data_IF_023003431064
#
_entry.id   IF_023003431064
#
_cell.length_a   1.000
_cell.length_b   1.000
_cell.length_c   1.000
_cell.angle_alpha   90.00
_cell.angle_beta   90.00
_cell.angle_gamma   90.00
#
_symmetry.space_group_name_H-M   'P 1'
#
loop_
_entity.id
_entity.type
_entity.pdbx_description
1 polymer ?
#
# COMPACT_ATOMS: atom_id res chain seq x y z
N UNK A 1 -16.33 6.24 10.52
CA UNK A 1 -15.62 7.57 10.51
C UNK A 1 -15.11 7.65 8.87
N UNK A 2 -15.37 7.82 7.68
CA UNK A 2 -14.27 8.10 6.72
C UNK A 2 -13.01 8.79 7.46
N UNK A 3 -11.62 8.26 6.57
CA UNK A 3 -10.55 8.69 6.67
C UNK A 3 -9.89 9.25 5.53
N UNK A 4 -10.39 8.90 4.27
CA UNK A 4 -10.06 9.20 3.23
C UNK A 4 -11.54 9.02 2.04
N UNK A 5 -11.38 10.31 1.31
CA UNK A 5 -12.58 10.29 0.34
C UNK A 5 -12.21 11.45 -0.99
N UNK A 6 -12.29 10.19 -1.86
CA UNK A 6 -12.03 10.72 -3.18
C UNK A 6 -13.14 10.89 -4.31
N UNK A 7 -13.44 11.88 -4.86
CA UNK A 7 -14.54 12.34 -5.52
C UNK A 7 -14.00 12.97 -7.01
N UNK A 8 -14.48 12.30 -7.98
CA UNK A 8 -14.55 12.61 -9.57
C UNK A 8 -13.41 12.88 -9.77
N UNK A 9 -12.55 12.15 -9.26
CA UNK A 9 -10.72 12.26 -9.47
C UNK A 9 -10.70 11.90 -10.78
N UNK A 10 -9.99 12.34 -11.68
CA UNK A 10 -9.17 12.94 -13.01
C UNK A 10 -7.32 12.91 -12.77
N UNK A 11 -6.58 12.24 -13.98
CA UNK A 11 -5.39 12.64 -13.95
C UNK A 11 -4.83 12.55 -15.24
N UNK A 12 -4.48 13.22 -15.91
CA UNK A 12 -4.30 13.36 -17.18
C UNK A 12 -2.79 13.58 -17.23
N UNK A 13 -2.56 13.01 -18.39
CA UNK A 13 -0.56 13.50 -18.64
C UNK A 13 -0.74 13.73 -20.30
N UNK A 14 -0.03 14.71 -20.71
CA UNK A 14 0.27 15.00 -22.10
C UNK A 14 -0.39 15.96 -22.38
N UNK A 15 -0.76 16.45 -23.61
CA UNK A 15 -1.13 17.25 -24.45
C UNK A 15 -1.81 17.15 -25.85
N UNK A 16 -3.08 17.01 -26.21
CA UNK A 16 -3.23 17.36 -27.80
C UNK A 16 -3.66 15.88 -27.98
N UNK A 17 -3.15 15.47 -29.33
CA UNK A 17 -3.11 14.09 -29.62
C UNK A 17 -2.20 12.82 -28.71
N UNK A 18 -1.49 13.31 -27.79
CA UNK A 18 -0.58 12.65 -26.92
C UNK A 18 -1.44 12.51 -25.58
N UNK A 19 -2.84 13.00 -25.02
CA UNK A 19 -3.04 13.18 -24.20
C UNK A 19 -3.76 11.61 -22.88
N UNK A 20 -3.25 11.21 -22.15
CA UNK A 20 -3.62 10.20 -21.76
C UNK A 20 -4.31 10.38 -20.24
N UNK A 21 -5.48 9.52 -19.92
CA UNK A 21 -6.17 9.67 -18.98
C UNK A 21 -5.57 8.28 -18.05
N UNK A 22 -5.16 8.91 -16.90
CA UNK A 22 -4.31 7.68 -16.11
C UNK A 22 -4.82 7.38 -14.81
N UNK A 23 -6.11 8.12 -14.64
CA UNK A 23 -7.20 8.31 -13.79
C UNK A 23 -8.26 9.13 -14.60
N UNK A 24 -9.47 8.40 -14.28
CA UNK A 24 -10.65 9.35 -15.50
C UNK A 24 -11.95 8.93 -14.20
N UNK A 25 -12.36 9.85 -13.87
CA UNK A 25 -13.58 9.92 -12.98
C UNK A 25 -13.47 8.82 -11.67
N UNK A 26 -12.93 8.50 -11.15
CA UNK A 26 -12.80 7.77 -9.85
C UNK A 26 -12.81 8.16 -8.79
N UNK A 27 -14.49 7.76 -8.67
CA UNK A 27 -14.79 8.09 -6.74
C UNK A 27 -14.90 6.84 -5.93
N UNK A 28 -14.19 6.92 -4.47
CA UNK A 28 -14.61 6.17 -3.25
C UNK A 28 -14.20 6.53 -2.13
N UNK A 29 -14.48 5.82 -1.00
CA UNK A 29 -14.09 5.78 -0.02
C UNK A 29 -13.57 5.53 1.17
N UNK A 30 -12.55 5.53 2.07
CA UNK A 30 -12.18 4.74 3.11
C UNK A 30 -12.17 5.07 4.26
N UNK A 31 -12.83 3.83 5.57
CA UNK A 31 -13.49 4.27 6.40
C UNK A 31 -11.82 4.34 7.49
N UNK A 32 -11.78 4.81 8.58
CA UNK A 32 -10.34 4.55 9.84
C UNK A 32 -11.17 3.10 10.15
N UNK A 33 -9.31 2.76 10.43
CA UNK A 33 -9.21 1.46 10.58
C UNK A 33 -9.69 0.22 9.17
N UNK A 34 -9.81 0.53 7.97
CA UNK A 34 -10.47 -0.11 6.95
C UNK A 34 -9.14 -0.47 6.27
N UNK A 35 -9.18 -2.04 5.99
CA UNK A 35 -7.70 -2.47 5.11
C UNK A 35 -8.44 -2.43 3.66
N UNK A 36 -8.10 -1.91 2.62
CA UNK A 36 -8.28 -1.33 1.35
C UNK A 36 -7.40 -1.79 0.31
N UNK A 37 -8.15 -2.59 -0.86
CA UNK A 37 -7.45 -2.78 -2.02
C UNK A 37 -7.25 -2.71 -3.15
N UNK A 38 -6.44 -2.04 -3.97
CA UNK A 38 -6.56 -1.47 -5.03
C UNK A 38 -5.93 -3.23 -5.99
N UNK A 39 -6.68 -3.26 -7.07
CA UNK A 39 -6.26 -4.08 -8.24
C UNK A 39 -6.97 -3.93 -9.31
N UNK A 40 -6.09 -4.53 -10.84
CA UNK A 40 -5.95 -4.04 -12.05
C UNK A 40 -4.52 -4.41 -12.44
N UNK A 41 -5.01 -4.74 -14.24
CA UNK A 41 -4.54 -5.15 -15.24
C UNK A 41 -2.89 -3.96 -15.22
N UNK A 42 -1.29 -4.35 -15.71
CA UNK A 42 -0.53 -3.27 -15.76
C UNK A 42 -0.94 -2.22 -16.68
N UNK A 43 -0.67 -0.86 -16.07
CA UNK A 43 -1.44 0.27 -16.69
C UNK A 43 -3.07 1.00 -16.44
N UNK A 44 -3.47 0.45 -15.56
CA UNK A 44 -4.88 0.20 -15.06
C UNK A 44 -4.52 1.39 -14.40
N UNK A 45 -3.95 2.47 -14.33
CA UNK A 45 -3.51 3.83 -12.88
C UNK A 45 -3.84 3.42 -11.81
N UNK A 46 -3.37 2.72 -11.15
CA UNK A 46 -3.30 2.00 -9.41
C UNK A 46 -2.23 3.13 -9.25
N UNK A 47 -0.60 3.01 -9.63
CA UNK A 47 0.13 3.70 -9.25
C UNK A 47 0.00 5.60 -8.96
N UNK A 48 -0.87 5.38 -10.19
CA UNK A 48 -0.72 7.08 -10.31
C UNK A 48 -1.87 7.55 -9.29
N UNK A 49 -3.13 6.47 -9.40
CA UNK A 49 -4.08 6.69 -8.26
C UNK A 49 -3.32 7.00 -6.26
N UNK A 50 -2.57 6.11 -6.14
CA UNK A 50 -1.85 6.35 -4.90
C UNK A 50 -0.93 7.57 -5.07
N UNK A 51 -0.41 7.94 -5.41
CA UNK A 51 0.50 8.99 -5.80
C UNK A 51 0.09 10.26 -5.88
N UNK A 52 -1.38 10.45 -6.25
CA UNK A 52 -1.93 11.62 -5.43
C UNK A 52 -2.33 11.78 -4.39
N UNK A 53 -2.83 10.73 -3.40
CA UNK A 53 -3.19 10.84 -2.21
C UNK A 53 -2.02 11.82 -1.44
N UNK A 54 -0.83 10.89 -1.26
CA UNK A 54 0.25 11.84 -0.61
C UNK A 54 0.70 13.58 -1.27
N UNK A 55 0.28 13.82 -2.42
CA UNK A 55 0.30 14.77 -3.46
C UNK A 55 1.42 14.52 -4.05
N UNK A 56 2.15 13.49 -4.83
CA UNK A 56 3.24 13.57 -5.44
C UNK A 56 2.90 14.33 -6.70
N UNK A 57 2.15 14.34 -7.06
CA UNK A 57 1.03 15.28 -8.14
C UNK A 57 -0.15 15.62 -7.84
N UNK A 58 -0.26 16.73 -8.41
CA UNK A 58 -1.87 17.17 -8.21
C UNK A 58 -2.79 16.73 -9.45
N UNK A 59 -4.03 16.56 -8.71
CA UNK A 59 -5.09 16.02 -9.80
C UNK A 59 -5.14 17.12 -10.62
N UNK A 60 -5.59 16.41 -11.40
CA UNK A 60 -6.63 17.21 -12.79
C UNK A 60 -7.67 18.12 -13.02
N UNK A 61 -8.61 16.94 -12.14
CA UNK A 61 -9.85 17.27 -11.80
C UNK A 61 -10.55 16.87 -10.59
N UNK A 62 -11.73 17.21 -9.33
CA UNK A 62 -11.84 16.33 -8.77
C UNK A 62 -11.45 16.71 -7.48
N UNK A 63 -11.45 15.77 -6.42
CA UNK A 63 -11.14 16.22 -4.81
C UNK A 63 -10.59 15.24 -3.93
N UNK A 64 -9.61 15.11 -3.07
CA UNK A 64 -9.28 14.31 -2.45
C UNK A 64 -9.40 15.05 -0.93
N UNK A 65 -10.01 14.71 0.02
CA UNK A 65 -9.64 14.73 1.15
C UNK A 65 -9.22 13.54 2.06
N UNK A 66 -8.85 14.18 3.25
CA UNK A 66 -8.06 13.54 4.54
C UNK A 66 -8.60 14.12 5.48
N UNK A 67 -9.42 13.24 6.65
CA UNK A 67 -10.17 12.94 7.58
C UNK A 67 -11.41 14.66 7.55
N UNK A 68 -11.61 14.26 6.45
CA UNK A 68 -12.10 16.02 5.97
C UNK A 68 -11.76 17.10 5.08
N UNK A 69 -10.60 17.20 5.48
CA UNK A 69 -9.63 18.13 4.39
C UNK A 69 -9.49 17.86 3.30
N UNK A 70 -9.67 19.13 2.10
CA UNK A 70 -8.94 19.03 0.68
C UNK A 70 -7.51 18.94 1.17
N UNK A 71 -6.86 18.03 0.55
CA UNK A 71 -5.12 17.74 0.40
C UNK A 71 -4.68 19.13 -0.20
N UNK A 72 -5.35 20.11 -1.13
CA UNK A 72 -4.61 21.13 -1.41
C UNK A 72 -4.53 22.47 -0.15
N UNK A 73 -5.46 22.14 0.64
CA UNK A 73 -5.72 23.31 1.59
C UNK A 73 -4.66 22.99 2.70
N UNK A 74 -3.86 22.00 2.37
CA UNK A 74 -2.98 21.88 3.96
C UNK A 74 -1.72 21.65 3.51
N UNK A 75 -0.35 22.29 4.29
CA UNK A 75 0.85 21.92 3.95
C UNK A 75 1.26 20.65 3.23
N UNK A 76 2.03 20.57 1.95
CA UNK A 76 2.48 18.66 1.99
C UNK A 76 3.15 18.12 3.12
N UNK A 77 3.82 18.69 3.97
CA UNK A 77 4.58 18.70 4.72
C UNK A 77 3.52 17.90 6.22
N UNK A 78 2.24 18.68 6.30
CA UNK A 78 1.26 18.05 6.93
C UNK A 78 0.67 16.99 6.28
N UNK A 79 0.11 16.82 5.69
CA UNK A 79 -0.44 15.95 4.95
C UNK A 79 0.03 14.40 5.46
N UNK A 80 1.68 14.92 4.28
CA UNK A 80 2.63 13.72 4.47
C UNK A 80 2.81 13.35 5.89
N UNK A 81 2.86 13.99 6.82
CA UNK A 81 3.20 13.51 8.40
C UNK A 81 2.26 12.13 8.81
N UNK A 82 0.65 12.65 7.87
CA UNK A 82 -0.45 11.54 8.44
C UNK A 82 -0.28 10.37 7.53
N UNK A 83 0.26 10.12 7.02
CA UNK A 83 0.55 9.54 5.58
C UNK A 83 2.34 8.46 6.01
N UNK A 84 1.83 7.00 5.76
CA UNK A 84 3.35 6.42 5.56
C UNK A 84 3.17 5.43 4.14
N UNK A 85 3.75 6.04 3.59
CA UNK A 85 3.86 5.58 2.09
C UNK A 85 5.01 4.72 1.68
N UNK A 86 4.89 3.37 1.32
CA UNK A 86 6.26 2.33 0.47
C UNK A 86 5.97 2.39 -0.49
N UNK A 87 6.97 2.98 -1.42
CA UNK A 87 6.70 2.85 -3.01
C UNK A 87 6.82 1.28 -3.09
N UNK A 88 6.37 1.10 -4.44
CA UNK A 88 6.91 -0.55 -5.52
C UNK A 88 8.33 -0.67 -5.01
N UNK A 89 9.72 -0.32 -5.75
CA UNK A 89 10.83 0.07 -5.19
C UNK A 89 11.38 0.51 -3.85
N UNK A 90 11.43 0.25 -2.86
CA UNK A 90 12.31 0.28 -1.72
C UNK A 90 13.16 1.43 -2.11
N UNK A 91 13.53 2.50 -1.67
CA UNK A 91 14.53 3.94 -1.36
C UNK A 91 15.42 3.48 -0.40
N UNK A 92 16.62 3.67 0.16
CA UNK A 92 17.09 4.26 1.15
C UNK A 92 17.80 5.25 1.10
N UNK A 93 18.38 5.40 2.42
CA UNK A 93 18.91 6.59 2.12
C UNK A 93 20.51 6.17 3.02
N UNK A 94 21.66 7.19 2.50
CA UNK A 94 23.19 6.65 2.93
C UNK A 94 23.16 7.14 4.31
N UNK A 95 23.45 6.48 5.03
CA UNK A 95 23.70 6.32 6.68
C UNK A 95 23.42 4.86 7.24
N UNK A 96 22.89 4.77 8.46
CA UNK A 96 22.82 3.49 9.09
C UNK A 96 21.27 2.72 8.97
N UNK A 97 21.02 1.79 9.29
CA UNK A 97 19.97 0.91 9.53
C UNK A 97 18.91 1.80 10.12
N UNK A 98 19.40 2.17 11.41
CA UNK A 98 18.42 2.73 12.66
C UNK A 98 18.22 4.29 12.15
N UNK A 99 19.05 4.88 11.19
CA UNK A 99 18.57 6.58 10.46
C UNK A 99 17.23 6.21 9.33
N UNK A 100 17.84 4.91 8.77
CA UNK A 100 16.67 4.44 7.72
C UNK A 100 15.83 4.54 8.83
N UNK A 101 15.18 3.76 9.26
CA UNK A 101 14.19 3.37 10.16
C UNK A 101 13.35 4.39 10.78
N UNK A 102 14.27 5.60 11.21
CA UNK A 102 13.92 6.36 12.29
C UNK A 102 13.58 7.81 11.63
N UNK A 103 13.62 7.76 9.71
CA UNK A 103 13.55 8.75 9.51
C UNK A 103 12.39 9.49 9.47
N UNK A 104 11.58 8.80 9.13
CA UNK A 104 10.14 9.52 9.49
C UNK A 104 9.64 9.51 11.02
N UNK A 105 10.43 9.95 11.52
CA UNK A 105 10.26 9.59 13.19
C UNK A 105 11.45 9.92 14.38
N UNK A 106 12.29 10.75 13.97
CA UNK A 106 13.53 11.12 14.57
C UNK A 106 13.82 10.46 15.85
N UNK A 107 12.73 11.06 16.78
CA UNK A 107 12.59 11.28 18.01
C UNK A 107 11.91 9.28 18.57
N UNK A 108 11.71 8.88 18.20
CA UNK A 108 10.90 7.63 18.35
C UNK A 108 12.25 7.14 19.29
N UNK A 109 13.22 6.83 18.96
CA UNK A 109 14.50 5.82 19.72
C UNK A 109 13.66 4.64 19.65
N UNK A 110 15.24 3.81 19.98
CA UNK A 110 15.40 2.48 20.09
C UNK A 110 13.84 1.52 19.77
N UNK A 111 13.23 1.59 21.19
CA UNK A 111 12.25 0.57 21.41
C UNK A 111 10.71 1.08 20.06
N UNK A 112 10.89 2.08 19.38
CA UNK A 112 9.85 2.01 18.39
C UNK A 112 10.82 1.40 16.77
N UNK A 113 12.01 1.71 16.82
CA UNK A 113 12.85 1.32 15.87
C UNK A 113 13.06 -0.28 15.74
N UNK A 114 13.06 -0.86 16.65
CA UNK A 114 12.96 -1.99 17.16
C UNK A 114 11.73 -2.47 16.73
N UNK A 115 10.50 -2.45 17.31
CA UNK A 115 8.89 -2.97 16.86
C UNK A 115 9.07 -2.90 15.61
N UNK A 116 9.66 -1.83 14.94
CA UNK A 116 9.21 -1.20 13.48
C UNK A 116 9.81 -2.46 12.54
N UNK A 117 11.34 -2.47 12.95
CA UNK A 117 12.11 -3.71 12.23
C UNK A 117 11.33 -5.49 12.40
N UNK A 118 10.96 -5.33 13.67
CA UNK A 118 10.22 -6.85 13.54
C UNK A 118 8.71 -6.76 13.00
N UNK A 119 8.01 -6.08 13.18
CA UNK A 119 7.06 -6.21 12.17
C UNK A 119 7.14 -5.67 10.77
N UNK A 120 7.80 -5.41 10.43
CA UNK A 120 8.48 -4.93 8.72
C UNK A 120 9.78 -6.71 8.27
N UNK A 121 9.33 -7.88 9.53
CA UNK A 121 10.12 -8.46 9.11
C UNK A 121 11.56 -8.87 8.80
N UNK A 122 12.16 -7.31 9.66
CA UNK A 122 13.83 -7.04 9.32
C UNK A 122 14.54 -7.74 10.42
N UNK A 123 14.19 -7.68 11.46
CA UNK A 123 15.11 -8.09 12.96
C UNK A 123 16.14 -9.36 12.27
N UNK A 124 15.90 -10.30 12.20
CA UNK A 124 16.54 -11.57 11.43
C UNK A 124 17.47 -10.75 10.65
N UNK A 125 17.51 -10.43 9.35
CA UNK A 125 19.12 -10.35 8.75
C UNK A 125 19.77 -8.52 9.55
N UNK A 126 18.96 -8.03 10.31
CA UNK A 126 19.49 -7.13 11.53
C UNK A 126 20.51 -7.70 11.81
N UNK A 127 20.19 -8.54 13.00
CA UNK A 127 21.01 -9.01 14.20
C UNK A 127 21.84 -9.98 13.20
N UNK A 128 21.84 -10.52 12.39
CA UNK A 128 22.94 -11.04 11.50
C UNK A 128 24.17 -10.25 11.29
N UNK A 129 24.16 -8.83 11.19
CA UNK A 129 24.94 -7.96 10.79
C UNK A 129 26.17 -7.87 12.18
N UNK A 130 27.16 -7.74 11.89
CA UNK A 130 28.29 -7.45 12.93
C UNK A 130 27.86 -5.69 13.42
N UNK A 131 27.51 -5.24 12.84
CA UNK A 131 27.54 -3.67 13.56
C UNK A 131 25.54 -3.53 13.84
N UNK A 132 24.80 -4.39 13.69
CA UNK A 132 22.79 -5.07 13.90
C UNK A 132 22.57 -3.19 12.80
N UNK A 133 21.99 -2.31 13.89
CA UNK A 133 20.99 -1.38 13.28
C UNK A 133 22.37 -0.14 13.26
N UNK A 134 23.44 -0.07 13.16
CA UNK A 134 24.46 0.68 13.06
C UNK A 134 25.64 0.38 11.86
N UNK A 135 25.06 -0.45 10.95
CA UNK A 135 25.35 -0.88 9.95
C UNK A 135 25.04 -0.66 8.59
N UNK A 136 25.91 0.19 7.72
CA UNK A 136 25.91 0.94 7.08
C UNK A 136 25.31 0.72 5.79
N UNK A 137 24.61 1.96 5.68
CA UNK A 137 23.76 1.79 4.47
C UNK A 137 24.36 3.03 3.35
N UNK A 138 24.53 2.16 2.26
CA UNK A 138 25.24 2.90 0.90
C UNK A 138 23.93 3.54 0.54
N UNK A 139 24.33 4.56 -0.75
CA UNK A 139 23.46 5.67 -1.32
C UNK A 139 22.46 4.51 -2.25
N UNK A 140 21.24 4.76 -1.79
CA UNK A 140 20.32 3.90 -2.56
C UNK A 140 20.17 2.43 -2.34
N UNK A 141 20.75 2.29 -1.14
CA UNK A 141 20.68 0.91 -0.74
C UNK A 141 21.32 0.10 -1.30
N UNK A 142 22.18 0.06 -2.15
CA UNK A 142 22.93 -0.89 -2.98
C UNK A 142 23.70 -2.00 -2.85
N UNK A 143 24.22 -1.99 -0.91
CA UNK A 143 24.84 -2.52 -0.75
C UNK A 143 23.96 -3.88 0.41
N UNK A 144 22.53 -3.92 0.25
CA UNK A 144 21.55 -4.55 0.82
C UNK A 144 20.97 -5.32 -0.53
N UNK A 145 20.01 -6.53 -0.09
CA UNK A 145 19.41 -7.38 -1.07
C UNK A 145 18.23 -6.32 -1.34
N UNK A 146 17.55 -6.93 -2.66
CA UNK A 146 15.60 -6.23 -3.16
C UNK A 146 14.96 -6.49 -1.81
N UNK A 147 14.74 -7.34 -1.17
CA UNK A 147 13.62 -7.63 0.03
C UNK A 147 14.42 -7.13 0.99
N UNK A 148 15.47 -7.05 1.67
CA UNK A 148 16.00 -6.25 2.67
C UNK A 148 15.50 -4.89 2.35
N UNK A 149 16.22 -4.36 1.59
CA UNK A 149 15.73 -2.83 0.85
C UNK A 149 13.92 -2.20 1.13
N UNK A 150 13.02 -3.65 1.01
CA UNK A 150 11.55 -3.13 0.68
C UNK A 150 11.59 -3.09 2.09
N UNK A 151 11.87 -4.47 3.28
CA UNK A 151 11.24 -4.41 4.45
C UNK A 151 12.02 -2.93 5.34
N UNK A 152 12.98 -2.61 5.35
CA UNK A 152 13.82 -1.28 6.12
C UNK A 152 12.62 -0.34 5.12
N UNK A 153 12.05 -0.24 4.04
CA UNK A 153 11.06 1.23 3.83
C UNK A 153 10.14 1.10 4.70
N UNK A 154 9.27 -0.49 4.51
CA UNK A 154 8.16 -0.65 5.17
C UNK A 154 8.59 -0.37 6.61
N UNK A 155 9.55 -1.07 7.67
CA UNK A 155 9.82 -0.21 9.07
C UNK A 155 10.20 1.01 9.04
N UNK A 156 10.68 1.44 7.86
CA UNK A 156 10.44 3.49 8.20
C UNK A 156 8.80 3.88 8.12
N UNK A 157 8.20 3.06 7.04
CA UNK A 157 6.85 3.15 7.33
C UNK A 157 6.48 3.26 8.66
N UNK A 158 6.32 2.39 9.04
CA UNK A 158 5.76 1.62 10.34
C UNK A 158 6.92 2.47 11.44
N UNK A 159 7.53 2.82 11.67
CA UNK A 159 8.45 3.77 12.90
C UNK A 159 7.73 5.58 12.75
N UNK A 160 7.16 5.62 11.53
CA UNK A 160 5.99 6.81 11.36
C UNK A 160 4.98 6.85 12.54
N UNK A 161 4.44 5.36 12.61
CA UNK A 161 3.31 5.78 13.27
C UNK A 161 1.78 6.38 12.60
N UNK A 162 1.76 6.55 10.99
CA UNK A 162 0.57 7.05 10.38
C UNK A 162 -0.55 6.72 10.73
N UNK A 163 -1.31 7.84 10.14
CA UNK A 163 -3.08 7.51 10.42
C UNK A 163 -3.78 6.39 8.82
N UNK A 164 -2.38 6.88 8.01
CA UNK A 164 -2.96 5.94 6.46
C UNK A 164 -2.15 5.55 6.03
N UNK A 165 -1.68 3.92 5.95
CA UNK A 165 -0.85 3.70 5.35
C UNK A 165 -1.18 3.71 3.80
N UNK A 166 0.23 3.67 2.87
CA UNK A 166 -0.03 3.45 1.29
C UNK A 166 1.17 2.47 0.90
N UNK A 167 0.78 1.35 0.41
CA UNK A 167 1.39 0.15 -0.19
C UNK A 167 1.22 0.20 -1.18
N UNK A 168 2.28 0.96 -2.32
CA UNK A 168 2.27 1.15 -3.52
C UNK A 168 3.05 -0.54 -4.39
N UNK A 169 2.51 -1.75 -4.35
CA UNK A 169 2.99 -2.47 -4.83
C UNK A 169 4.08 -3.31 -4.14
N UNK A 170 4.38 -2.97 -2.74
CA UNK A 170 5.33 -3.00 -1.71
C UNK A 170 5.93 -4.49 -1.36
N UNK A 171 4.73 -5.48 -1.78
CA UNK A 171 5.55 -7.03 -1.09
C UNK A 171 5.26 -7.59 -2.18
N UNK A 172 5.63 -7.32 -3.19
CA UNK A 172 6.05 -8.13 -4.88
C UNK A 172 7.54 -8.67 -4.39
N UNK A 173 8.16 -8.00 -4.33
CA UNK A 173 10.06 -8.00 -3.78
C UNK A 173 10.99 -9.08 -2.75
N UNK A 174 9.18 -9.28 -1.86
CA UNK A 174 9.20 -10.27 -0.62
C UNK A 174 8.68 -11.51 -1.40
N UNK A 175 9.61 -12.31 -0.41
CA UNK A 175 9.35 -14.39 -0.69
C UNK A 175 7.83 -14.46 0.39
N UNK A 176 7.28 -15.69 -0.47
CA UNK A 176 5.89 -15.92 0.60
C UNK A 176 5.85 -15.77 1.39
N UNK A 177 6.70 -16.25 2.38
CA UNK A 177 7.24 -16.83 3.89
C UNK A 177 6.65 -15.47 4.24
N UNK A 178 7.91 -14.40 3.91
CA UNK A 178 8.32 -12.84 4.63
C UNK A 178 6.70 -12.09 4.48
N UNK A 179 6.14 -12.50 3.34
CA UNK A 179 5.06 -11.60 2.64
C UNK A 179 3.73 -11.96 3.60
N UNK A 180 3.28 -13.09 3.53
CA UNK A 180 2.36 -13.79 4.50
C UNK A 180 2.94 -13.40 5.97
N UNK A 181 4.03 -13.02 6.95
CA UNK A 181 4.36 -12.85 8.49
C UNK A 181 4.14 -11.71 8.58
N UNK A 182 4.92 -10.55 7.57
CA UNK A 182 4.68 -9.38 7.71
C UNK A 182 3.05 -8.90 7.91
N UNK A 183 2.37 -9.54 6.71
CA UNK A 183 1.00 -9.49 6.56
C UNK A 183 0.18 -9.03 8.24
N UNK A 184 0.34 -10.34 8.51
CA UNK A 184 -0.11 -10.62 9.69
C UNK A 184 0.89 -9.82 11.06
N UNK A 185 1.72 -9.44 11.26
CA UNK A 185 2.13 -8.58 11.98
C UNK A 185 1.24 -6.88 11.60
N UNK A 186 1.19 -6.61 10.47
CA UNK A 186 0.91 -5.31 10.11
C UNK A 186 -0.71 -5.37 10.12
N UNK A 187 -1.69 -6.42 10.02
CA UNK A 187 -3.03 -6.45 10.77
C UNK A 187 -2.82 -6.59 12.27
N UNK A 188 -2.60 -7.25 12.64
CA UNK A 188 -2.10 -6.67 14.37
C UNK A 188 -1.96 -5.81 15.34
N UNK A 189 -0.78 -4.61 14.41
CA UNK A 189 -0.66 -3.51 14.94
C UNK A 189 -1.22 -2.74 14.08
N UNK A 190 -1.60 -2.78 12.79
CA UNK A 190 -2.08 -1.18 12.36
C UNK A 190 -3.85 -1.24 12.54
N UNK A 191 -4.51 -2.07 13.62
CA UNK A 191 -5.53 -2.31 14.21
C UNK A 191 -6.44 -0.95 14.49
N UNK A 192 -5.38 0.09 14.38
CA UNK A 192 -6.00 1.75 14.66
C UNK A 192 -5.74 2.56 13.76
N UNK A 193 -5.03 1.58 12.93
CA UNK A 193 -4.60 2.56 11.51
C UNK A 193 -5.17 2.34 9.54
N UNK A 194 -5.59 2.93 9.22
CA UNK A 194 -6.04 2.54 7.86
C UNK A 194 -4.88 1.46 6.86
N UNK A 195 -5.04 1.28 5.63
CA UNK A 195 -4.40 0.76 5.15
C UNK A 195 -4.68 0.59 3.25
N UNK A 196 -4.25 1.02 2.94
CA UNK A 196 -4.41 1.09 1.19
C UNK A 196 -3.60 0.40 0.71
N UNK A 197 -3.61 -1.13 0.00
CA UNK A 197 -2.87 -1.58 -0.73
C UNK A 197 -2.84 -1.20 -2.33
N UNK A 198 -2.07 -1.34 -3.06
CA UNK A 198 -2.09 -1.98 -4.56
C UNK A 198 -1.36 -3.18 -4.42
N UNK A 199 -1.89 -3.95 -5.01
CA UNK A 199 -2.27 -5.42 -5.03
C UNK A 199 -1.59 -5.95 -6.64
N UNK A 200 -0.69 -6.72 -6.69
CA UNK A 200 -0.60 -7.78 -7.87
C UNK A 200 -1.13 -9.33 -7.65
N UNK A 201 -1.33 -9.58 -6.49
CA UNK A 201 -1.66 -11.00 -5.81
C UNK A 201 -2.90 -11.00 -5.72
N UNK A 202 -3.72 -11.97 -5.91
CA UNK A 202 -5.59 -12.05 -5.43
C UNK A 202 -5.15 -12.74 -3.70
N UNK A 203 -4.21 -13.66 -3.23
CA UNK A 203 -4.20 -14.47 -2.39
C UNK A 203 -3.66 -13.05 -1.47
N UNK A 204 -3.46 -12.02 -1.82
CA UNK A 204 -2.87 -11.24 -0.85
C UNK A 204 -4.12 -10.28 0.00
N UNK A 205 -5.18 -10.14 -0.92
CA UNK A 205 -6.37 -9.58 -0.48
C UNK A 205 -7.49 -9.94 -0.27
N UNK A 206 -7.78 -11.39 0.02
CA UNK A 206 -8.78 -12.12 -0.02
C UNK A 206 -9.75 -11.50 1.45
N UNK A 207 -9.01 -11.05 1.78
CA UNK A 207 -9.65 -10.91 3.44
C UNK A 207 -9.46 -9.28 3.25
N UNK A 208 -9.49 -8.20 2.18
CA UNK A 208 -9.65 -6.82 2.15
C UNK A 208 -11.20 -6.64 2.96
N UNK A 209 -11.45 -5.86 3.55
CA UNK A 209 -12.64 -5.08 3.62
C UNK A 209 -13.07 -4.45 2.50
N UNK A 210 -12.74 -3.79 1.92
CA UNK A 210 -12.66 -2.93 0.28
C UNK A 210 -11.98 -3.19 -0.70
N UNK A 211 -12.11 -4.27 -1.86
CA UNK A 211 -11.07 -3.52 -3.21
C UNK A 211 -11.62 -3.48 -4.34
N UNK A 212 -11.03 -2.51 -4.38
CA UNK A 212 -11.39 -0.87 -5.57
C UNK A 212 -10.56 -1.60 -6.93
N UNK A 213 -11.51 -2.30 -7.91
CA UNK A 213 -10.86 -2.90 -9.22
C UNK A 213 -10.30 -1.50 -10.31
N UNK A 214 -9.61 -1.48 -10.97
CA UNK A 214 -9.24 -0.20 -11.73
C UNK A 214 -9.26 -1.16 -13.24
N UNK A 215 -9.81 -0.09 -14.62
CA UNK A 215 -9.08 -0.59 -15.41
C UNK A 215 -9.23 0.26 -16.78
N UNK A 216 -8.52 0.48 -17.35
CA UNK A 216 -8.10 2.04 -17.92
C UNK A 216 -8.42 3.21 -17.70
N UNK A 217 -7.81 3.30 -16.02
CA UNK A 217 -8.13 4.55 -15.47
C UNK A 217 -9.20 4.61 -14.91
N UNK A 218 -10.18 4.01 -14.75
CA UNK A 218 -11.74 4.16 -14.05
C UNK A 218 -11.92 3.01 -13.24
N UNK A 219 -12.78 3.09 -12.10
CA UNK A 219 -13.17 2.00 -11.48
C UNK A 219 -14.33 0.85 -12.21
N UNK A 220 -13.97 -0.26 -12.59
CA UNK A 220 -14.81 -1.65 -12.71
C UNK A 220 -15.72 -2.15 -11.93
N UNK A 221 -15.38 -1.94 -11.08
CA UNK A 221 -16.18 -2.43 -9.37
C UNK A 221 -15.32 -2.11 -8.13
N UNK A 222 -16.41 -2.18 -7.16
CA UNK A 222 -15.78 -1.90 -5.80
C UNK A 222 -17.11 -2.57 -4.93
N UNK A 223 -15.96 -4.05 -3.89
CA UNK A 223 -16.75 -4.90 -3.22
C UNK A 223 -16.33 -5.59 -2.95
N UNK A 224 -16.21 -6.70 -1.59
CA UNK A 224 -15.60 -7.96 -1.39
C UNK A 224 -14.64 -8.69 -2.54
N UNK A 225 -14.26 -9.75 -2.21
CA UNK A 225 -13.47 -10.46 -2.82
C UNK A 225 -14.98 -11.57 -3.05
N UNK A 226 -15.85 -11.90 -2.84
CA UNK A 226 -17.01 -12.72 -3.04
C UNK A 226 -17.86 -12.22 -3.88
N UNK A 227 -18.08 -10.36 -3.59
CA UNK A 227 -18.80 -9.58 -4.36
C UNK A 227 -18.23 -9.65 -5.92
N UNK A 228 -17.18 -9.23 -5.92
CA UNK A 228 -16.20 -8.88 -7.18
C UNK A 228 -16.34 -10.20 -8.04
N UNK A 229 -16.36 -11.38 -7.53
CA UNK A 229 -16.27 -12.74 -8.37
C UNK A 229 -17.83 -12.72 -9.24
N UNK A 230 -18.56 -12.33 -8.44
CA UNK A 230 -20.11 -12.52 -8.79
C UNK A 230 -20.34 -11.23 -9.74
N UNK A 231 -19.84 -10.04 -9.50
CA UNK A 231 -20.36 -8.63 -10.35
C UNK A 231 -19.66 -8.15 -10.98
N UNK A 232 -17.83 -8.46 -11.17
CA UNK A 232 -16.93 -7.59 -11.70
C UNK A 232 -16.06 -8.88 -12.88
N UNK A 233 -16.34 -8.71 -13.97
CA UNK A 233 -15.55 -9.54 -14.95
C UNK A 233 -14.14 -9.33 -15.19
N UNK A 234 -14.11 -8.36 -14.75
CA UNK A 234 -12.42 -7.73 -15.00
C UNK A 234 -11.59 -8.38 -13.75
N UNK A 235 -12.34 -8.29 -12.62
CA UNK A 235 -11.63 -9.23 -11.36
C UNK A 235 -11.58 -10.61 -10.79
N UNK A 236 -12.62 -11.55 -11.78
CA UNK A 236 -12.87 -12.45 -12.15
C UNK A 236 -11.38 -12.93 -12.79
N UNK A 237 -11.12 -12.31 -14.18
CA UNK A 237 -10.25 -12.64 -15.33
C UNK A 237 -8.92 -12.61 -14.51
N UNK A 238 -8.68 -11.46 -13.46
CA UNK A 238 -7.48 -11.35 -12.56
C UNK A 238 -7.56 -12.59 -11.90
N UNK A 239 -8.36 -13.04 -11.12
CA UNK A 239 -8.32 -14.03 -9.84
C UNK A 239 -8.07 -15.17 -10.71
N UNK A 240 -9.02 -15.28 -11.66
CA UNK A 240 -8.83 -16.71 -12.65
C UNK A 240 -7.39 -16.89 -13.19
N UNK A 241 -6.55 -15.86 -13.40
CA UNK A 241 -5.50 -15.90 -14.05
C UNK A 241 -4.15 -16.53 -12.56
N UNK A 242 -4.69 -16.44 -11.40
CA UNK A 242 -3.61 -16.34 -10.44
C UNK A 242 -4.45 -17.52 -9.76
N UNK A 243 -5.53 -18.13 -9.20
CA UNK A 243 -6.02 -19.06 -8.24
C UNK A 243 -6.34 -19.93 -9.30
N UNK A 244 -6.21 -21.26 -8.35
CA UNK A 244 -6.97 -22.61 -9.03
C UNK A 244 -8.08 -22.58 -9.30
N UNK A 245 -9.03 -23.38 -9.69
CA UNK A 245 -10.50 -23.58 -9.72
C UNK A 245 -11.16 -24.15 -8.67
N UNK A 246 -10.49 -24.94 -7.92
CA UNK A 246 -10.80 -24.99 -6.31
C UNK A 246 -10.76 -24.35 -5.05
N UNK A 247 -9.36 -23.30 -5.87
CA UNK A 247 -9.52 -21.17 -4.61
C UNK A 247 -10.67 -20.78 -4.94
N UNK A 248 -11.03 -20.72 -6.57
CA UNK A 248 -12.01 -19.97 -6.57
C UNK A 248 -13.44 -20.44 -5.97
N UNK A 249 -14.08 -22.06 -6.26
CA UNK A 249 -14.81 -22.59 -5.59
C UNK A 249 -15.04 -22.85 -4.46
N UNK A 250 -13.79 -22.84 -3.25
CA UNK A 250 -13.41 -22.60 -2.05
C UNK A 250 -13.94 -21.27 -1.39
N UNK A 251 -13.68 -20.46 -1.71
CA UNK A 251 -14.01 -18.74 -1.64
C UNK A 251 -15.66 -18.50 -2.12
N UNK A 252 -16.08 -19.29 -2.95
CA UNK A 252 -17.36 -19.06 -3.35
C UNK A 252 -18.49 -20.02 -2.29
N UNK A 253 -18.21 -21.43 -1.75
CA UNK A 253 -18.79 -21.78 -0.70
C UNK A 253 -18.54 -21.53 0.55
N UNK A 254 -17.18 -21.03 0.85
CA UNK A 254 -16.82 -21.58 2.27
C UNK A 254 -17.50 -20.76 3.66
N UNK A 255 -18.75 -20.04 3.65
CA UNK A 255 -19.76 -19.43 4.45
C UNK A 255 -20.27 -20.26 5.28
N UNK A 256 -20.60 -21.60 4.89
CA UNK A 256 -22.08 -21.75 5.79
C UNK A 256 -21.28 -23.22 6.46
N UNK A 257 -20.55 -23.63 7.19
CA UNK A 257 -19.94 -24.26 7.66
C UNK A 257 -19.16 -23.69 8.96
N UNK A 258 -19.47 -22.81 9.59
CA UNK A 258 -18.92 -21.96 10.93
C UNK A 258 -19.72 -20.98 11.45
N UNK A 259 -21.03 -21.49 11.51
CA UNK A 259 -22.33 -20.96 12.39
C UNK A 259 -22.46 -21.53 13.70
#
# INVERSE_FOLDING_TARGET
MEILKVENLTKTYGSGENLVHAVDDVSFSVEKGEFVAIVGQSGSGKSTLVNLIPRFYDVTEGTITLDGVDIREVSQHTLRDKIGYVPQKGVLFSGDIASNILFGNPDGGEAVMKEAAQIAQAEEFIEAKSEKYHSHIAQGGSNVSGGQKQRLSIARAIAKRPELFIFDDSFSALDYKTDVALRKALKKKTAQSTVLIVAQRISTILHAEQIIVLDEGKIAGIGTHRELLDSCEVYRQIAASQLSEEELDLNGKGAEANA
#
